data_IF_918091445197
#
_entry.id   IF_918091445197
#
_cell.length_a   1.000
_cell.length_b   1.000
_cell.length_c   1.000
_cell.angle_alpha   90.00
_cell.angle_beta   90.00
_cell.angle_gamma   90.00
#
_symmetry.space_group_name_H-M   'P 1'
#
loop_
_entity.id
_entity.type
_entity.pdbx_description
1 polymer ?
#
# COMPACT_ATOMS: atom_id res chain seq x y z
N UNK A 1 -2.17 11.53 -25.57
CA UNK A 1 -2.31 11.42 -24.47
C UNK A 1 -3.91 11.63 -23.93
N UNK A 2 -4.09 13.43 -24.30
CA UNK A 2 -5.33 13.61 -24.24
C UNK A 2 -6.69 13.00 -24.42
N UNK A 3 -6.24 12.20 -25.89
CA UNK A 3 -7.23 11.75 -26.83
C UNK A 3 -7.57 10.79 -26.08
N UNK A 4 -6.72 9.63 -25.29
CA UNK A 4 -7.84 8.73 -24.71
C UNK A 4 -8.47 8.61 -23.46
N UNK A 5 -8.54 9.86 -22.57
CA UNK A 5 -9.11 10.13 -21.64
C UNK A 5 -10.54 10.51 -21.93
N UNK A 6 -10.98 11.07 -22.99
CA UNK A 6 -11.80 11.73 -23.69
C UNK A 6 -12.65 10.67 -24.09
N UNK A 7 -12.35 9.62 -24.82
CA UNK A 7 -13.04 8.18 -25.17
C UNK A 7 -13.23 7.68 -23.56
N UNK A 8 -12.58 7.66 -22.95
CA UNK A 8 -13.07 6.48 -21.51
C UNK A 8 -14.24 7.10 -21.15
N UNK A 9 -14.74 8.61 -21.01
CA UNK A 9 -15.45 9.25 -20.43
C UNK A 9 -16.89 9.08 -20.68
N UNK A 10 -16.87 8.88 -21.95
CA UNK A 10 -17.97 8.53 -23.08
C UNK A 10 -19.10 6.99 -22.93
N UNK A 11 -17.84 6.06 -22.47
CA UNK A 11 -18.01 4.51 -22.47
C UNK A 11 -18.30 4.29 -21.19
N UNK A 12 -18.83 5.07 -20.05
CA UNK A 12 -19.26 4.29 -18.87
C UNK A 12 -18.41 3.80 -18.45
N UNK A 13 -17.13 2.90 -18.60
CA UNK A 13 -16.40 1.64 -17.98
C UNK A 13 -16.27 2.26 -16.59
N UNK A 14 -16.81 1.64 -15.64
CA UNK A 14 -16.27 1.66 -14.39
C UNK A 14 -14.68 0.52 -14.71
N UNK A 15 -13.58 1.19 -14.41
CA UNK A 15 -12.63 0.05 -14.30
C UNK A 15 -12.14 -0.81 -13.50
N UNK A 16 -13.19 -1.43 -12.80
CA UNK A 16 -12.99 -2.64 -11.91
C UNK A 16 -12.14 -3.59 -12.41
N UNK A 17 -10.61 -2.86 -12.28
CA UNK A 17 -9.83 -4.14 -12.55
C UNK A 17 -9.31 -4.72 -11.02
N UNK A 18 -8.99 -6.04 -11.23
CA UNK A 18 -8.87 -7.02 -10.34
C UNK A 18 -7.93 -6.61 -9.52
N UNK A 19 -7.30 -6.60 -8.22
CA UNK A 19 -6.26 -6.27 -7.74
C UNK A 19 -5.34 -8.10 -7.76
N UNK A 20 -3.65 -7.62 -8.58
CA UNK A 20 -3.37 -8.31 -8.58
C UNK A 20 -2.76 -8.99 -7.33
N UNK A 21 -2.13 -10.09 -7.38
CA UNK A 21 -0.64 -10.12 -5.81
C UNK A 21 0.52 -9.40 -6.83
N UNK A 22 0.52 -9.30 -7.54
CA UNK A 22 1.74 -8.73 -8.15
C UNK A 22 1.90 -7.33 -8.16
N UNK A 23 1.13 -6.62 -8.11
CA UNK A 23 1.18 -5.52 -7.69
C UNK A 23 1.02 -5.28 -6.55
N UNK A 24 0.09 -5.80 -5.66
CA UNK A 24 -0.01 -5.93 -4.04
C UNK A 24 1.59 -5.89 -3.16
N UNK A 25 2.32 -6.96 -4.09
CA UNK A 25 3.25 -7.33 -3.80
C UNK A 25 4.97 -6.30 -4.17
N UNK A 26 4.50 -5.66 -5.63
CA UNK A 26 5.32 -4.58 -5.67
C UNK A 26 5.22 -3.32 -4.77
N UNK A 27 3.67 -2.68 -4.52
CA UNK A 27 3.58 -1.64 -3.62
C UNK A 27 4.70 -2.11 -2.46
N UNK A 28 3.95 -3.05 -1.51
CA UNK A 28 5.00 -3.76 -0.46
C UNK A 28 6.79 -4.00 -0.39
N UNK A 29 6.77 -3.99 -1.59
CA UNK A 29 8.44 -4.25 -1.96
C UNK A 29 8.98 -2.67 -1.82
N UNK A 30 8.36 -1.86 -2.33
CA UNK A 30 8.68 -0.27 -2.60
C UNK A 30 8.60 0.65 -1.18
N UNK A 31 7.76 -0.12 -0.41
CA UNK A 31 7.35 0.37 1.06
C UNK A 31 8.86 -0.33 1.88
N UNK A 32 8.78 -1.63 1.59
CA UNK A 32 10.51 -1.76 2.56
C UNK A 32 11.59 -1.37 1.67
N UNK A 33 11.23 -0.61 0.80
CA UNK A 33 13.28 -0.15 0.15
C UNK A 33 13.03 1.17 0.81
N UNK A 34 11.86 2.07 0.94
CA UNK A 34 11.67 3.17 1.59
C UNK A 34 12.08 3.13 2.89
N UNK A 35 11.63 2.28 3.70
CA UNK A 35 12.17 1.52 4.84
C UNK A 35 13.49 0.86 5.06
N UNK A 36 14.16 0.74 4.13
CA UNK A 36 15.41 0.49 3.96
C UNK A 36 16.49 1.36 3.23
N UNK A 37 16.49 2.07 2.65
CA UNK A 37 17.80 3.08 2.58
C UNK A 37 18.54 4.63 3.33
N UNK A 38 17.18 4.42 4.46
CA UNK A 38 17.69 5.56 5.44
C UNK A 38 17.54 5.25 6.76
N UNK A 39 17.56 3.63 7.37
CA UNK A 39 17.24 3.31 8.54
C UNK A 39 18.05 2.63 9.43
N UNK A 40 18.69 3.80 10.52
CA UNK A 40 18.60 3.68 11.29
C UNK A 40 18.20 5.03 12.62
N UNK A 41 17.11 4.97 13.01
CA UNK A 41 17.18 5.54 14.38
C UNK A 41 18.11 5.64 14.96
N UNK A 42 18.09 6.74 15.58
CA UNK A 42 19.96 7.07 16.60
C UNK A 42 18.92 7.15 17.91
N UNK A 43 17.82 7.68 17.77
CA UNK A 43 17.20 7.22 19.40
C UNK A 43 15.84 6.52 19.12
N UNK A 44 15.55 6.29 20.48
CA UNK A 44 13.71 5.80 20.08
C UNK A 44 12.78 6.51 19.91
N UNK A 45 13.19 7.61 19.83
CA UNK A 45 12.50 9.30 19.99
C UNK A 45 12.45 9.19 18.19
N UNK A 46 13.34 9.36 17.59
CA UNK A 46 13.58 9.49 16.39
C UNK A 46 12.55 8.15 15.16
N UNK A 47 11.98 7.29 15.88
CA UNK A 47 11.66 5.70 15.40
C UNK A 47 10.24 6.56 15.27
N UNK A 48 9.31 6.24 14.88
CA UNK A 48 8.00 6.25 14.40
C UNK A 48 7.71 4.66 13.52
N UNK A 49 6.27 4.34 13.66
CA UNK A 49 6.15 3.10 13.27
C UNK A 49 4.85 3.11 12.22
N UNK A 50 4.57 2.46 10.90
CA UNK A 50 3.31 2.48 10.63
C UNK A 50 2.67 1.11 10.26
N UNK A 51 1.22 0.86 10.09
CA UNK A 51 0.83 -0.44 10.30
C UNK A 51 0.92 -0.35 8.67
N UNK A 52 0.65 -2.06 8.34
CA UNK A 52 1.07 -2.41 6.08
C UNK A 52 0.18 -3.68 6.43
N UNK A 53 -0.61 -3.25 5.44
CA UNK A 53 -1.25 -4.46 5.07
C UNK A 53 -2.85 -4.88 5.60
N UNK A 54 -3.36 -5.48 5.36
CA UNK A 54 -5.18 -5.65 6.11
C UNK A 54 -5.38 -7.67 6.84
N UNK A 55 -5.57 -7.78 7.77
CA UNK A 55 -5.68 -9.02 7.97
C UNK A 55 -7.74 -9.21 7.77
N UNK A 56 -8.09 -10.18 7.19
CA UNK A 56 -9.24 -10.81 7.42
C UNK A 56 -10.47 -9.96 8.34
N UNK A 57 -9.93 -10.26 9.65
CA UNK A 57 -11.04 -9.61 10.87
C UNK A 57 -10.38 -8.71 11.03
N UNK A 58 -9.77 -7.58 10.10
CA UNK A 58 -9.21 -5.70 10.46
C UNK A 58 -8.16 -5.82 10.94
N UNK A 59 -7.65 -4.57 11.09
CA UNK A 59 -6.28 -3.91 11.69
C UNK A 59 -5.29 -4.35 10.44
N UNK A 60 -4.17 -3.64 10.99
CA UNK A 60 -3.00 -4.25 10.18
C UNK A 60 -1.82 -5.54 9.93
N UNK A 61 -1.67 -6.11 8.57
CA UNK A 61 -1.32 -7.44 8.76
C UNK A 61 0.12 -7.45 9.73
N UNK A 62 0.99 -6.33 9.40
CA UNK A 62 2.40 -6.26 10.10
C UNK A 62 2.23 -4.62 10.43
N UNK A 63 3.29 -4.15 11.05
CA UNK A 63 4.33 -3.40 11.35
C UNK A 63 5.23 -2.76 11.25
N UNK A 64 6.05 -1.89 10.50
CA UNK A 64 7.37 -1.66 10.21
C UNK A 64 7.64 0.38 10.97
N UNK A 65 8.73 -0.17 11.41
CA UNK A 65 9.67 0.70 12.05
C UNK A 65 10.52 1.54 10.81
N UNK A 66 10.93 2.93 11.04
CA UNK A 66 11.27 4.00 10.13
C UNK A 66 12.26 5.03 10.96
N UNK A 67 12.98 6.01 10.90
CA UNK A 67 13.10 6.85 11.36
C UNK A 67 12.85 7.91 10.66
N UNK A 68 12.17 8.93 11.82
CA UNK A 68 11.96 10.39 10.74
C UNK A 68 12.38 11.13 10.63
N UNK A 69 13.89 10.97 10.68
CA UNK A 69 15.19 11.96 10.14
C UNK A 69 15.67 11.78 9.33
N UNK A 70 15.54 10.62 8.56
CA UNK A 70 15.94 10.15 7.47
C UNK A 70 14.97 9.65 6.47
N UNK A 71 14.26 8.98 6.66
CA UNK A 71 13.29 8.55 5.90
C UNK A 71 12.00 9.48 5.77
N UNK A 72 11.95 9.40 4.32
CA UNK A 72 10.88 10.31 3.56
C UNK A 72 9.31 9.83 4.46
N UNK A 73 8.89 10.36 5.20
CA UNK A 73 7.53 9.81 5.86
C UNK A 73 6.00 9.81 5.53
N UNK A 74 6.23 10.66 4.47
CA UNK A 74 4.57 10.54 3.81
C UNK A 74 5.16 9.82 2.62
N UNK A 75 6.13 9.76 1.93
CA UNK A 75 6.22 8.61 0.85
C UNK A 75 5.41 7.17 1.70
N UNK A 76 6.63 6.61 2.80
CA UNK A 76 6.03 5.83 3.88
C UNK A 76 4.77 5.70 4.32
N UNK A 77 3.97 6.51 4.36
CA UNK A 77 2.84 6.45 4.75
C UNK A 77 1.82 6.45 3.86
N UNK A 78 1.91 6.66 2.69
CA UNK A 78 1.27 6.99 1.63
C UNK A 78 1.49 5.36 0.81
N UNK A 79 2.55 4.56 1.03
CA UNK A 79 3.04 3.49 0.63
C UNK A 79 2.36 2.17 1.45
N UNK A 80 2.38 2.35 2.68
CA UNK A 80 1.77 1.56 3.71
C UNK A 80 -0.06 1.83 4.15
N UNK A 81 -0.51 2.85 2.88
CA UNK A 81 -1.70 3.26 2.93
C UNK A 81 -2.72 2.30 1.54
N UNK A 82 -1.43 2.68 0.48
CA UNK A 82 -2.34 2.13 -0.16
C UNK A 82 -1.70 0.21 -0.47
N UNK A 83 -0.63 0.05 0.22
CA UNK A 83 -0.96 -1.71 0.25
C UNK A 83 -1.54 -1.88 1.22
N UNK A 84 -2.44 -1.10 2.21
CA UNK A 84 -3.60 -2.01 2.77
C UNK A 84 -4.64 -1.63 2.20
N UNK A 85 -4.78 -0.56 1.01
CA UNK A 85 -6.01 -0.52 0.53
C UNK A 85 -5.92 -2.03 -0.69
N UNK A 86 -5.27 -2.21 -1.19
CA UNK A 86 -4.41 -3.18 -1.91
C UNK A 86 -4.91 -4.39 -1.56
N UNK A 87 -4.86 -4.81 -0.31
CA UNK A 87 -4.58 -6.02 0.21
C UNK A 87 -6.14 -6.11 0.79
N UNK A 88 -6.94 -5.11 1.08
CA UNK A 88 -8.25 -5.25 1.04
C UNK A 88 -9.16 -5.53 -0.04
N UNK A 89 -8.96 -4.95 -0.95
CA UNK A 89 -9.42 -5.14 -2.47
C UNK A 89 -9.19 -6.80 -2.65
N UNK A 90 -7.71 -7.17 -2.58
CA UNK A 90 -7.22 -8.58 -3.16
C UNK A 90 -7.55 -9.45 -2.03
N UNK A 91 -7.91 -9.11 -0.79
CA UNK A 91 -8.63 -10.02 0.48
C UNK A 91 -10.43 -10.19 -0.18
N UNK A 92 -10.89 -9.26 -0.27
CA UNK A 92 -12.61 -9.44 -0.89
C UNK A 92 -12.76 -9.77 -1.89
N UNK A 93 -11.74 -9.94 -3.53
CA UNK A 93 -11.83 -10.86 -4.20
C UNK A 93 -11.74 -11.80 -4.30
N UNK A 94 -10.53 -12.40 -3.09
CA UNK A 94 -10.37 -13.90 -3.47
C UNK A 94 -10.54 -14.53 -1.75
N UNK A 95 -11.23 -13.98 -0.79
CA UNK A 95 -11.78 -14.71 0.13
C UNK A 95 -13.24 -14.74 0.14
N UNK A 96 -14.19 -13.83 -0.38
CA UNK A 96 -15.57 -13.48 -0.25
C UNK A 96 -16.39 -14.97 -1.34
N UNK A 97 -15.09 -15.74 -1.85
CA UNK A 97 -16.26 -16.94 -2.35
C UNK A 97 -15.53 -18.26 -1.75
N UNK A 98 -15.41 -18.00 -0.44
CA UNK A 98 -15.33 -19.24 0.74
C UNK A 98 -16.82 -18.86 1.44
N UNK A 99 -18.12 -19.15 1.07
CA UNK A 99 -19.13 -19.34 1.81
C UNK A 99 -20.26 -20.37 1.21
#
# INVERSE_FOLDING_TARGET
MLKVILTLLLLGIAVNAKVSRQELTAVIKSLETAVQLDNKCQTSADCSVVGVGSRACGGPKSYVAYSINSSNADDIRSLAQLSTELERQYNAENQCNAA
#
